data_IF_644183348538
#
_entry.id   IF_644183348538
#
_cell.length_a   1.000
_cell.length_b   1.000
_cell.length_c   1.000
_cell.angle_alpha   90.00
_cell.angle_beta   90.00
_cell.angle_gamma   90.00
#
_symmetry.space_group_name_H-M   'P 1'
#
loop_
_entity.id
_entity.type
_entity.pdbx_description
1 polymer ?
#
# COMPACT_ATOMS: atom_id res chain seq x y z
N UNK A 1 -32.07 -28.86 -25.17
CA UNK A 1 -31.87 -27.65 -24.81
C UNK A 1 -31.93 -26.96 -23.59
N UNK A 2 -32.57 -27.21 -22.26
CA UNK A 2 -32.10 -26.55 -21.42
C UNK A 2 -31.10 -27.03 -20.57
N UNK A 3 -29.97 -28.31 -21.34
CA UNK A 3 -29.12 -28.45 -20.74
C UNK A 3 -27.96 -27.96 -21.12
N UNK A 4 -27.76 -26.97 -22.21
CA UNK A 4 -26.82 -26.08 -22.81
C UNK A 4 -26.57 -24.64 -21.86
N UNK A 5 -28.08 -24.33 -21.24
CA UNK A 5 -27.83 -22.87 -20.88
C UNK A 5 -27.53 -23.50 -19.18
N UNK A 6 -27.95 -24.41 -18.82
CA UNK A 6 -27.40 -24.85 -17.23
C UNK A 6 -25.97 -25.04 -17.41
N UNK A 7 -25.17 -25.38 -18.38
CA UNK A 7 -23.48 -25.28 -18.23
C UNK A 7 -23.09 -24.61 -18.92
N UNK A 8 -23.39 -23.51 -19.99
CA UNK A 8 -23.32 -22.02 -19.52
C UNK A 8 -23.27 -20.92 -18.30
N UNK A 9 -24.12 -21.26 -17.49
CA UNK A 9 -24.27 -20.32 -16.34
C UNK A 9 -23.29 -21.48 -15.43
N UNK A 10 -22.83 -22.56 -14.89
CA UNK A 10 -22.08 -22.79 -14.26
C UNK A 10 -20.64 -22.35 -15.19
N UNK A 11 -19.62 -22.17 -16.30
CA UNK A 11 -18.62 -21.68 -16.72
C UNK A 11 -18.23 -20.23 -16.61
N UNK A 12 -19.39 -19.60 -16.47
CA UNK A 12 -20.19 -18.36 -16.40
C UNK A 12 -19.25 -18.30 -14.84
N UNK A 13 -20.08 -18.48 -13.86
CA UNK A 13 -19.81 -18.82 -12.46
C UNK A 13 -18.31 -19.40 -12.00
N UNK A 14 -17.76 -19.91 -12.72
CA UNK A 14 -16.55 -20.33 -12.48
C UNK A 14 -15.30 -19.22 -12.97
N UNK A 15 -15.62 -18.50 -13.95
CA UNK A 15 -14.47 -17.37 -14.60
C UNK A 15 -15.19 -16.18 -13.77
N UNK A 16 -16.36 -16.37 -13.05
CA UNK A 16 -16.40 -14.88 -11.96
C UNK A 16 -15.81 -15.16 -10.93
N UNK A 17 -15.68 -16.38 -10.71
CA UNK A 17 -14.95 -16.76 -9.35
C UNK A 17 -13.37 -16.79 -9.54
N UNK A 18 -12.65 -17.16 -10.66
CA UNK A 18 -11.37 -16.92 -10.37
C UNK A 18 -11.39 -15.73 -11.13
N UNK A 19 -11.96 -14.96 -11.83
CA UNK A 19 -11.43 -13.28 -11.47
C UNK A 19 -11.58 -12.79 -10.23
N UNK A 20 -12.54 -13.18 -8.92
CA UNK A 20 -12.66 -12.48 -7.74
C UNK A 20 -11.40 -12.99 -7.17
N UNK A 21 -10.93 -14.44 -7.19
CA UNK A 21 -9.76 -15.05 -6.45
C UNK A 21 -8.29 -13.94 -7.02
N UNK A 22 -8.31 -14.07 -8.40
CA UNK A 22 -7.10 -12.97 -9.13
C UNK A 22 -7.35 -11.80 -8.29
N UNK A 23 -8.36 -10.87 -8.21
CA UNK A 23 -8.56 -9.67 -7.84
C UNK A 23 -8.46 -9.69 -6.19
N UNK A 24 -9.02 -10.47 -5.36
CA UNK A 24 -8.67 -10.38 -3.87
C UNK A 24 -7.36 -10.58 -3.54
N UNK A 25 -6.59 -11.50 -4.49
CA UNK A 25 -5.02 -12.20 -4.18
C UNK A 25 -4.35 -10.49 -4.54
N UNK A 26 -4.83 -9.81 -5.55
CA UNK A 26 -4.29 -8.51 -6.16
C UNK A 26 -4.16 -7.45 -5.12
N UNK A 27 -5.17 -6.81 -4.90
CA UNK A 27 -5.55 -6.50 -3.50
C UNK A 27 -4.71 -6.53 -2.49
N UNK A 28 -4.84 -8.15 -1.76
CA UNK A 28 -3.80 -7.97 -0.61
C UNK A 28 -2.45 -7.85 -1.10
N UNK A 29 -1.76 -8.29 -1.92
CA UNK A 29 -0.56 -8.02 -2.36
C UNK A 29 0.03 -7.02 -2.60
N UNK A 30 -0.90 -6.29 -2.91
CA UNK A 30 -1.07 -4.64 -3.52
C UNK A 30 -0.60 -3.57 -2.13
N UNK A 31 -1.86 -4.17 -1.49
CA UNK A 31 -1.51 -3.44 0.02
C UNK A 31 -0.59 -3.68 0.83
N UNK A 32 -0.23 -4.39 0.58
CA UNK A 32 1.83 -5.04 1.06
C UNK A 32 2.55 -4.37 0.92
N UNK A 33 2.51 -4.32 -0.56
CA UNK A 33 3.47 -3.59 -1.34
C UNK A 33 3.61 -1.86 -1.02
N UNK A 34 2.39 -1.34 -1.00
CA UNK A 34 2.56 0.21 -0.80
C UNK A 34 2.50 0.27 0.58
N UNK A 35 2.36 -0.61 1.61
CA UNK A 35 2.62 -0.58 3.12
C UNK A 35 4.17 -0.65 3.44
N UNK A 36 5.01 -1.54 2.15
CA UNK A 36 6.22 -1.91 2.54
C UNK A 36 7.31 -0.84 1.92
N UNK A 37 6.60 -0.28 0.75
CA UNK A 37 6.94 1.15 0.16
C UNK A 37 6.96 2.31 1.33
N UNK A 38 5.42 2.68 1.51
CA UNK A 38 5.16 3.75 2.55
C UNK A 38 6.38 3.30 4.17
N UNK A 39 6.22 2.63 4.38
CA UNK A 39 7.95 2.11 5.39
C UNK A 39 9.06 3.07 5.18
N UNK A 40 9.53 2.34 3.97
CA UNK A 40 11.02 2.60 3.26
C UNK A 40 10.79 4.27 3.24
N UNK A 41 9.71 4.81 2.89
CA UNK A 41 9.47 5.87 2.52
C UNK A 41 9.67 6.74 3.98
N UNK A 42 8.73 6.79 4.92
CA UNK A 42 9.01 7.16 6.51
C UNK A 42 10.55 7.20 7.00
N UNK A 43 11.16 6.53 7.04
CA UNK A 43 12.42 6.10 7.41
C UNK A 43 13.04 7.16 6.55
N UNK A 44 13.32 7.06 5.22
CA UNK A 44 13.93 7.78 4.78
C UNK A 44 14.21 9.34 4.81
N UNK A 45 12.86 9.76 4.70
CA UNK A 45 12.44 10.96 4.98
C UNK A 45 12.41 11.56 6.36
N UNK A 46 12.31 10.60 7.15
CA UNK A 46 13.00 11.14 9.21
C UNK A 46 14.61 11.08 8.76
N UNK A 47 15.13 10.39 8.27
CA UNK A 47 16.70 10.08 8.11
C UNK A 47 17.13 11.47 7.29
N UNK A 48 17.06 11.85 6.29
CA UNK A 48 17.26 12.94 5.86
C UNK A 48 16.74 14.26 6.20
N UNK A 49 15.36 13.93 6.83
CA UNK A 49 15.20 15.37 7.66
C UNK A 49 16.23 15.76 8.80
N UNK A 50 16.45 14.52 9.59
CA UNK A 50 17.54 14.48 10.30
C UNK A 50 18.54 15.14 10.17
N UNK A 51 19.18 14.61 8.97
CA UNK A 51 20.62 14.78 8.62
C UNK A 51 20.59 16.65 8.07
N UNK A 52 19.66 16.76 7.31
CA UNK A 52 19.51 18.31 6.78
C UNK A 52 19.10 19.66 8.27
N UNK A 53 18.38 18.77 9.48
CA UNK A 53 18.26 19.25 10.65
C UNK A 53 19.29 19.88 11.53
N UNK A 54 20.54 18.48 11.84
CA UNK A 54 21.55 18.34 12.61
C UNK A 54 22.57 19.26 11.88
N UNK A 55 23.11 18.95 10.80
CA UNK A 55 23.89 19.29 9.66
C UNK A 55 24.12 20.82 9.65
N UNK A 56 23.01 21.75 10.28
CA UNK A 56 22.60 23.29 9.67
C UNK A 56 22.40 23.68 7.78
N UNK A 57 22.19 22.50 7.02
CA UNK A 57 22.57 22.95 5.57
C UNK A 57 21.21 23.68 5.33
N UNK A 58 20.07 22.98 5.84
CA UNK A 58 18.86 23.45 6.02
C UNK A 58 17.74 23.07 6.93
N UNK A 59 17.52 23.99 8.06
CA UNK A 59 17.10 23.48 9.18
C UNK A 59 15.16 23.60 8.79
N UNK A 60 14.99 24.15 7.74
CA UNK A 60 13.68 24.72 7.76
C UNK A 60 13.11 23.62 7.14
N UNK A 61 13.82 23.00 6.00
CA UNK A 61 13.48 21.75 5.26
C UNK A 61 13.62 20.52 5.52
N UNK A 62 14.60 20.51 6.97
CA UNK A 62 15.12 19.59 7.42
C UNK A 62 13.57 19.15 8.60
N UNK A 63 13.11 20.12 9.29
CA UNK A 63 12.25 20.31 9.84
C UNK A 63 10.71 19.56 9.30
N UNK A 64 10.36 20.16 7.90
CA UNK A 64 9.42 19.52 6.85
C UNK A 64 9.64 18.23 6.74
N UNK A 65 10.58 17.37 6.83
CA UNK A 65 10.87 16.04 6.38
C UNK A 65 10.74 15.23 7.03
N UNK A 66 11.02 15.91 8.90
CA UNK A 66 11.07 15.13 10.14
C UNK A 66 9.30 15.15 9.87
N UNK A 67 8.66 16.06 9.93
CA UNK A 67 7.39 16.10 10.06
C UNK A 67 6.64 14.90 9.12
N UNK A 68 7.03 15.60 7.77
CA UNK A 68 6.00 14.73 6.75
C UNK A 68 6.52 13.16 7.30
N UNK A 69 7.89 12.56 6.83
CA UNK A 69 8.03 11.31 7.68
C UNK A 69 7.27 10.59 8.87
N UNK A 70 6.98 11.92 9.97
CA UNK A 70 6.46 11.51 10.95
C UNK A 70 4.84 11.08 10.84
N UNK A 71 3.80 12.09 10.13
CA UNK A 71 2.75 11.71 9.94
C UNK A 71 2.70 10.43 8.80
N UNK A 72 3.67 10.25 8.00
CA UNK A 72 3.60 9.08 7.03
C UNK A 72 4.05 8.01 8.39
N UNK A 73 4.31 7.74 9.10
CA UNK A 73 4.82 6.61 9.75
C UNK A 73 3.15 6.31 10.82
N UNK A 74 2.67 7.56 11.22
CA UNK A 74 1.43 7.00 11.69
C UNK A 74 0.55 6.51 11.01
N UNK A 75 0.36 7.42 9.45
CA UNK A 75 -0.44 6.32 8.89
C UNK A 75 -0.46 5.24 8.33
N UNK A 76 1.04 5.15 8.06
CA UNK A 76 1.02 3.53 7.54
C UNK A 76 1.09 2.53 8.82
N UNK A 77 1.24 2.34 10.44
CA UNK A 77 1.10 1.89 11.31
C UNK A 77 -0.24 1.53 11.10
N UNK A 78 -0.90 2.57 11.33
CA UNK A 78 -2.40 2.19 11.60
C UNK A 78 -2.99 1.45 10.27
N UNK A 79 -3.07 1.82 9.03
CA UNK A 79 -3.19 1.07 8.20
C UNK A 79 -2.42 -0.20 8.02
N UNK A 80 -1.25 -0.60 8.33
CA UNK A 80 -0.55 -1.65 8.64
C UNK A 80 -1.35 -2.77 9.96
N UNK A 81 -1.42 -1.68 11.14
CA UNK A 81 -2.19 -2.69 12.18
C UNK A 81 -3.70 -2.85 12.29
N UNK A 82 -4.85 -2.25 11.39
CA UNK A 82 -5.66 -2.09 11.45
C UNK A 82 -5.90 -3.76 9.86
#
# INVERSE_FOLDING_TARGET
MLLDLSDLIGKIDEFFNALEEIASEFFTRANLFILTIARISYITLATAGLLLYFSGIDRYRGKSLIIGGLILALVTEFMGAA
#
